data_IF_070730599384
#
_entry.id   IF_070730599384
#
_cell.length_a   1.000
_cell.length_b   1.000
_cell.length_c   1.000
_cell.angle_alpha   90.00
_cell.angle_beta   90.00
_cell.angle_gamma   90.00
#
_symmetry.space_group_name_H-M   'P 1'
#
loop_
_entity.id
_entity.type
_entity.pdbx_description
1 polymer ?
#
# COMPACT_ATOMS: atom_id res chain seq x y z
N UNK A 1 7.32 28.51 -11.20
CA UNK A 1 6.58 28.15 -10.79
C UNK A 1 7.49 26.33 -10.50
N UNK A 2 7.29 26.22 -9.30
CA UNK A 2 8.08 24.78 -8.98
C UNK A 2 6.95 23.86 -9.82
N UNK A 3 7.37 23.04 -10.87
CA UNK A 3 6.65 21.86 -10.74
C UNK A 3 6.83 20.74 -9.83
N UNK A 4 5.56 20.33 -9.23
CA UNK A 4 5.85 19.61 -7.49
C UNK A 4 6.16 18.49 -8.75
N UNK A 5 6.30 17.36 -9.21
CA UNK A 5 6.55 16.38 -9.85
C UNK A 5 6.50 15.46 -8.70
N UNK A 6 5.26 14.70 -8.52
CA UNK A 6 4.38 13.64 -7.61
C UNK A 6 5.20 13.02 -7.72
N UNK A 7 5.96 12.50 -6.12
CA UNK A 7 7.01 11.01 -6.65
C UNK A 7 6.57 9.98 -6.03
N UNK A 8 6.36 8.88 -7.20
CA UNK A 8 5.99 7.55 -6.79
C UNK A 8 6.88 6.95 -5.81
N UNK A 9 5.76 6.52 -4.96
CA UNK A 9 6.00 5.29 -3.81
C UNK A 9 6.90 4.53 -3.86
N UNK A 10 6.50 4.08 -4.94
CA UNK A 10 7.28 2.70 -5.43
C UNK A 10 8.76 2.91 -5.78
N UNK A 11 9.05 3.93 -6.42
CA UNK A 11 10.10 4.21 -7.00
C UNK A 11 11.25 4.43 -5.41
N UNK A 12 10.22 4.94 -4.13
CA UNK A 12 11.07 5.35 -3.34
C UNK A 12 11.83 3.60 -2.63
N UNK A 13 12.72 3.71 -1.97
CA UNK A 13 14.23 2.38 -1.43
C UNK A 13 13.07 1.79 -0.65
N UNK A 14 12.12 2.64 0.33
CA UNK A 14 11.49 1.58 1.45
C UNK A 14 10.37 0.48 0.74
N UNK A 15 9.81 1.06 -0.57
CA UNK A 15 9.38 -0.08 -1.39
C UNK A 15 9.85 -0.88 -2.18
N UNK A 16 11.23 -1.08 -2.04
CA UNK A 16 12.24 -1.93 -3.28
C UNK A 16 11.99 -3.17 -3.27
N UNK A 17 11.37 -3.60 -2.31
CA UNK A 17 10.98 -5.50 -1.98
C UNK A 17 9.43 -5.76 -2.60
N UNK A 18 8.83 -4.80 -2.66
CA UNK A 18 7.44 -5.15 -3.18
C UNK A 18 7.56 -4.34 -4.78
N UNK A 19 8.44 -3.23 -4.94
CA UNK A 19 7.84 -2.56 -6.58
C UNK A 19 7.67 -2.89 -7.54
N UNK A 20 7.96 -4.06 -8.11
CA UNK A 20 7.76 -5.08 -9.20
C UNK A 20 6.54 -5.74 -9.11
N UNK A 21 6.18 -6.41 -7.85
CA UNK A 21 4.93 -6.80 -7.55
C UNK A 21 3.77 -6.24 -8.01
N UNK A 22 3.91 -4.91 -7.04
CA UNK A 22 3.02 -3.84 -7.24
C UNK A 22 3.07 -3.13 -8.42
N UNK A 23 3.64 -3.30 -9.01
CA UNK A 23 3.58 -2.15 -10.66
C UNK A 23 3.00 -3.40 -11.44
N UNK A 24 3.59 -4.91 -11.82
CA UNK A 24 2.82 -5.92 -12.05
C UNK A 24 1.34 -6.27 -11.76
N UNK A 25 1.12 -6.02 -10.83
CA UNK A 25 -0.69 -6.22 -10.01
C UNK A 25 -1.51 -4.86 -10.75
N UNK A 26 -0.84 -3.78 -10.84
CA UNK A 26 -1.80 -2.68 -11.24
C UNK A 26 -1.77 -2.39 -12.90
N UNK A 27 -0.79 -3.08 -13.82
CA UNK A 27 -1.05 -3.43 -14.77
C UNK A 27 -2.36 -4.41 -15.36
N UNK A 28 -2.38 -5.73 -14.42
CA UNK A 28 -3.00 -6.83 -14.54
C UNK A 28 -4.33 -6.31 -14.00
N UNK A 29 -4.63 -5.64 -13.27
CA UNK A 29 -5.86 -4.75 -12.33
C UNK A 29 -6.38 -4.04 -13.50
N UNK A 30 -6.17 -3.04 -13.71
CA UNK A 30 -6.39 -2.52 -15.52
C UNK A 30 -6.60 -3.01 -16.62
N UNK A 31 -6.07 -4.06 -16.82
CA UNK A 31 -6.81 -5.17 -17.67
C UNK A 31 -7.83 -5.65 -17.51
N UNK A 32 -8.14 -5.40 -16.26
CA UNK A 32 -9.75 -6.65 -15.86
C UNK A 32 -10.63 -5.92 -16.75
N UNK A 33 -11.50 -7.17 -16.80
CA UNK A 33 -12.94 -6.44 -17.53
C UNK A 33 -14.13 -7.09 -16.34
N UNK A 34 -13.52 -7.53 -15.58
CA UNK A 34 -14.35 -8.33 -14.65
C UNK A 34 -14.28 -7.57 -13.16
N UNK A 35 -15.46 -7.92 -11.97
CA UNK A 35 -15.01 -7.48 -10.80
C UNK A 35 -13.97 -7.99 -9.94
N UNK A 36 -13.12 -7.10 -9.14
CA UNK A 36 -12.44 -7.65 -8.51
C UNK A 36 -12.88 -7.98 -6.71
N UNK A 37 -12.64 -9.30 -5.92
CA UNK A 37 -12.68 -9.05 -5.06
C UNK A 37 -11.47 -8.58 -4.08
N UNK A 38 -12.21 -7.47 -2.91
CA UNK A 38 -11.05 -7.33 -1.72
C UNK A 38 -11.76 -8.19 -0.85
N UNK A 39 -10.56 -8.86 0.12
CA UNK A 39 -9.96 -9.89 0.74
C UNK A 39 -9.77 -9.02 2.09
N UNK A 40 -10.67 -8.96 3.54
CA UNK A 40 -9.51 -8.40 4.46
C UNK A 40 -10.36 -9.04 5.49
N UNK A 41 -9.67 -8.92 7.19
CA UNK A 41 -10.21 -8.91 8.46
C UNK A 41 -11.26 -7.88 8.80
N UNK A 42 -12.15 -7.62 9.31
CA UNK A 42 -12.65 -6.21 9.95
C UNK A 42 -12.12 -5.84 10.61
N UNK A 43 -11.00 -4.97 10.50
CA UNK A 43 -9.96 -4.98 11.32
C UNK A 43 -9.76 -3.45 11.00
N UNK A 44 -9.36 -2.25 11.94
CA UNK A 44 -8.80 -0.35 11.43
C UNK A 44 -8.04 -0.79 10.23
N UNK A 45 -6.95 -1.19 10.62
CA UNK A 45 -5.87 -1.69 9.63
C UNK A 45 -6.27 -1.99 8.28
N UNK A 46 -6.78 -2.83 8.20
CA UNK A 46 -7.55 -3.65 6.77
C UNK A 46 -8.79 -2.18 6.38
N UNK A 47 -9.65 -1.44 7.18
CA UNK A 47 -10.31 -0.14 7.14
C UNK A 47 -9.33 0.67 6.10
N UNK A 48 -8.24 0.82 6.55
CA UNK A 48 -7.54 1.81 6.03
C UNK A 48 -6.53 1.62 4.80
N UNK A 49 -6.28 0.52 4.92
CA UNK A 49 -5.39 -0.51 3.52
C UNK A 49 -6.83 -0.38 2.63
N UNK A 50 -8.04 -0.87 2.58
CA UNK A 50 -9.23 -1.14 1.96
C UNK A 50 -9.20 0.28 0.63
N UNK A 51 -9.52 1.39 1.84
CA UNK A 51 -10.05 2.58 1.26
C UNK A 51 -9.05 3.30 0.25
N UNK A 52 -7.70 3.01 0.61
CA UNK A 52 -6.79 3.47 -0.38
C UNK A 52 -7.02 2.72 -2.19
N UNK A 53 -7.23 1.05 -1.79
CA UNK A 53 -7.65 0.72 -3.00
C UNK A 53 -9.13 0.64 -3.71
N UNK A 54 -9.58 0.91 -3.22
CA UNK A 54 -11.27 1.22 -2.91
C UNK A 54 -11.26 2.89 -3.99
N UNK A 55 -10.79 3.93 -3.54
CA UNK A 55 -10.64 4.84 -3.85
C UNK A 55 -9.91 4.68 -5.08
N UNK A 56 -8.55 3.98 -5.18
CA UNK A 56 -8.15 4.18 -7.00
C UNK A 56 -8.97 3.34 -7.87
N UNK A 57 -9.59 2.36 -7.83
CA UNK A 57 -10.53 1.29 -8.10
C UNK A 57 -11.60 2.39 -8.73
N UNK A 58 -11.94 3.33 -7.89
CA UNK A 58 -13.35 4.27 -8.02
C UNK A 58 -13.13 5.41 -9.09
N UNK A 59 -11.70 5.47 -9.10
CA UNK A 59 -11.48 6.78 -9.83
C UNK A 59 -10.86 6.08 -10.89
N UNK A 60 -10.60 5.06 -11.57
CA UNK A 60 -10.48 4.28 -12.71
C UNK A 60 -12.01 3.71 -13.05
N UNK A 61 -12.70 3.53 -12.47
CA UNK A 61 -14.08 2.93 -13.13
C UNK A 61 -14.29 1.68 -13.01
N UNK A 62 -12.92 0.82 -12.03
CA UNK A 62 -12.78 -0.65 -12.36
C UNK A 62 -14.36 -0.77 -10.99
N UNK A 63 -14.96 -2.15 -10.96
CA UNK A 63 -15.43 -2.65 -10.35
C UNK A 63 -14.84 -3.43 -9.19
N UNK A 64 -15.19 -4.28 -8.13
CA UNK A 64 -14.78 -4.46 -7.34
C UNK A 64 -15.99 -5.31 -6.29
N UNK A 65 -16.10 -5.90 -5.57
CA UNK A 65 -16.66 -6.51 -4.59
C UNK A 65 -15.64 -7.02 -3.50
N UNK A 66 -16.16 -5.94 -2.01
CA UNK A 66 -15.88 -6.50 -0.89
C UNK A 66 -16.15 -7.45 0.06
N UNK A 67 -15.27 -8.26 0.65
CA UNK A 67 -15.68 -9.85 1.40
C UNK A 67 -14.89 -9.23 2.40
N UNK A 68 -15.25 -8.99 3.87
CA UNK A 68 -14.96 -8.62 5.58
C UNK A 68 -14.45 -10.07 5.75
N UNK A 69 -13.40 -11.35 5.26
CA UNK A 69 -12.96 -12.39 5.36
C UNK A 69 -12.06 -12.26 4.56
N UNK A 70 -11.00 -13.35 4.77
CA UNK A 70 -9.52 -13.68 3.89
C UNK A 70 -9.94 -15.28 3.20
N UNK A 71 -11.09 -15.86 3.44
CA UNK A 71 -11.90 -16.93 2.56
C UNK A 71 -11.55 -16.08 0.38
N UNK A 72 -10.52 -17.23 0.33
CA UNK A 72 -10.35 -17.10 -1.24
C UNK A 72 -11.52 -17.56 -2.52
N UNK A 73 -11.92 -16.64 -3.30
CA UNK A 73 -12.86 -17.27 -3.70
C UNK A 73 -12.40 -18.37 -5.30
N UNK A 74 -13.20 -19.58 -5.23
CA UNK A 74 -12.77 -20.27 -5.86
C UNK A 74 -12.73 -19.82 -7.57
N UNK A 75 -12.90 -18.89 -8.32
CA UNK A 75 -12.81 -18.54 -9.13
C UNK A 75 -12.94 -16.68 -8.86
N UNK A 76 -12.11 -16.12 -10.10
CA UNK A 76 -12.35 -14.73 -10.19
C UNK A 76 -10.88 -13.96 -9.89
N UNK A 77 -10.87 -12.39 -10.11
CA UNK A 77 -9.28 -12.15 -9.37
C UNK A 77 -9.71 -11.66 -7.99
N UNK A 78 -8.40 -11.35 -7.23
CA UNK A 78 -8.83 -10.92 -5.98
C UNK A 78 -7.78 -10.52 -5.05
N UNK A 79 -7.75 -9.33 -4.89
CA UNK A 79 -6.41 -8.66 -3.73
C UNK A 79 -6.83 -8.90 -2.29
N UNK A 80 -6.51 -9.97 -1.50
CA UNK A 80 -6.14 -10.37 0.04
C UNK A 80 -5.38 -9.08 0.91
N UNK A 81 -5.48 -8.61 1.89
CA UNK A 81 -4.83 -7.78 2.28
C UNK A 81 -4.95 -8.38 3.94
N UNK A 82 -3.62 -8.90 4.18
CA UNK A 82 -3.37 -9.39 5.38
C UNK A 82 -2.31 -8.20 6.49
N UNK A 83 -2.96 -7.57 7.65
CA UNK A 83 -2.40 -6.72 8.11
C UNK A 83 -1.36 -7.09 9.22
N UNK A 84 -1.27 -8.28 9.60
CA UNK A 84 0.10 -8.64 10.52
C UNK A 84 1.18 -9.28 8.81
N UNK A 85 2.55 -9.41 9.53
CA UNK A 85 4.12 -10.30 8.90
C UNK A 85 3.83 -11.58 9.41
N UNK A 86 2.67 -12.42 8.75
CA UNK A 86 2.41 -14.31 8.62
C UNK A 86 2.98 -14.46 7.57
N UNK A 87 2.45 -13.05 6.13
CA UNK A 87 2.60 -13.86 4.84
C UNK A 87 3.95 -12.62 4.21
N UNK A 88 3.86 -12.98 3.35
CA UNK A 88 5.08 -11.87 2.14
C UNK A 88 4.52 -11.06 1.38
N UNK A 89 4.02 -10.55 0.69
CA UNK A 89 3.47 -9.70 -0.64
C UNK A 89 4.05 -10.75 -1.58
N UNK A 90 2.92 -10.82 -2.32
CA UNK A 90 2.67 -11.70 -3.39
C UNK A 90 1.88 -11.54 -4.66
N UNK A 91 2.15 -12.05 -5.59
CA UNK A 91 1.41 -12.49 -6.65
C UNK A 91 1.07 -13.22 -7.87
N UNK A 92 0.09 -13.95 -8.14
CA UNK A 92 -0.10 -14.78 -9.20
C UNK A 92 -0.85 -14.14 -10.15
N UNK A 93 -0.77 -14.18 -11.76
CA UNK A 93 -1.37 -13.86 -12.63
C UNK A 93 -2.37 -15.12 -13.05
N UNK A 94 -3.16 -14.68 -13.70
CA UNK A 94 -4.15 -15.30 -14.43
C UNK A 94 -4.80 -16.68 -13.99
N UNK A 95 -5.53 -16.78 -12.81
CA UNK A 95 -6.24 -15.66 -12.75
C UNK A 95 -5.52 -14.55 -11.84
N UNK A 96 -5.23 -12.84 -11.65
CA UNK A 96 -4.81 -12.32 -10.63
C UNK A 96 -5.38 -12.29 -9.26
N UNK A 97 -4.20 -12.57 -8.67
CA UNK A 97 -4.16 -13.12 -7.11
C UNK A 97 -3.15 -12.58 -6.55
N UNK A 98 -3.08 -11.54 -5.94
CA UNK A 98 -2.71 -10.01 -5.03
C UNK A 98 -2.98 -10.37 -3.89
N UNK A 99 -1.76 -10.68 -2.68
CA UNK A 99 -1.66 -10.77 -1.48
C UNK A 99 -0.61 -9.50 -0.60
N UNK A 100 -1.09 -8.67 -0.36
CA UNK A 100 -0.33 -7.52 0.67
C UNK A 100 -0.56 -7.98 1.85
N UNK A 101 0.66 -8.06 2.53
CA UNK A 101 0.97 -8.24 4.03
C UNK A 101 1.95 -7.53 4.58
N UNK A 102 1.85 -6.57 5.60
CA UNK A 102 3.18 -6.31 6.48
C UNK A 102 4.54 -6.87 6.37
N UNK A 103 5.09 -6.38 6.10
CA UNK A 103 7.17 -6.81 5.96
C UNK A 103 7.96 -5.58 6.71
N UNK A 104 9.09 -6.40 7.27
CA UNK A 104 10.00 -5.87 7.96
C UNK A 104 10.72 -5.09 6.62
N UNK A 105 11.10 -4.27 6.37
CA UNK A 105 12.00 -3.48 5.57
C UNK A 105 13.17 -2.51 6.39
N UNK A 106 14.24 -2.12 5.35
CA UNK A 106 15.05 -1.54 5.72
C UNK A 106 14.84 0.19 5.55
N UNK A 107 14.62 0.68 7.15
CA UNK A 107 14.20 2.29 6.95
C UNK A 107 15.06 3.63 6.52
N UNK A 108 15.42 3.82 7.59
CA UNK A 108 16.68 4.93 7.36
C UNK A 108 17.80 4.33 7.22
N UNK A 109 19.37 5.07 6.72
CA UNK A 109 20.40 4.97 6.78
C UNK A 109 20.69 5.29 8.22
N UNK A 110 21.79 4.92 8.96
CA UNK A 110 21.97 5.49 10.21
C UNK A 110 23.37 6.11 9.82
N UNK A 111 24.10 6.86 10.87
CA UNK A 111 25.10 7.88 10.59
C UNK A 111 26.91 6.92 10.39
N UNK A 112 26.62 6.03 10.62
CA UNK A 112 27.48 5.08 10.42
C UNK A 112 27.35 3.82 9.36
N UNK A 113 26.39 4.32 8.21
CA UNK A 113 25.95 3.30 6.70
C UNK A 113 24.83 1.86 7.53
N UNK A 114 24.62 1.93 8.66
CA UNK A 114 23.70 0.96 10.08
C UNK A 114 22.25 1.01 9.02
N UNK A 115 21.70 0.37 8.12
CA UNK A 115 20.53 0.33 7.98
C UNK A 115 19.40 -0.09 9.62
N UNK A 116 18.32 0.74 9.70
CA UNK A 116 17.33 0.21 10.90
C UNK A 116 16.48 0.20 10.37
N UNK A 117 15.48 -1.22 10.22
CA UNK A 117 14.34 -1.74 9.87
C UNK A 117 12.69 -1.40 10.59
N UNK A 118 12.05 -1.58 10.01
CA UNK A 118 10.57 -0.96 10.97
C UNK A 118 9.64 -1.53 9.61
N UNK A 119 8.26 -1.38 9.86
CA UNK A 119 6.90 -2.54 9.46
C UNK A 119 6.55 -1.46 7.99
N UNK A 120 7.25 -2.13 6.27
CA UNK A 120 6.30 -1.88 5.79
C UNK A 120 4.87 -1.79 5.37
N UNK A 121 4.16 -1.46 6.13
CA UNK A 121 2.73 -1.65 6.62
C UNK A 121 1.84 -2.37 5.17
N UNK A 122 0.63 -2.90 5.22
CA UNK A 122 -0.20 -3.50 4.37
C UNK A 122 -1.02 -1.78 3.81
N UNK A 123 -1.26 -0.98 5.34
CA UNK A 123 -1.71 0.01 4.39
C UNK A 123 -0.68 1.14 3.64
N UNK A 124 0.50 1.20 4.13
CA UNK A 124 1.52 1.60 3.17
C UNK A 124 2.02 0.97 1.77
N UNK A 125 1.48 0.19 1.47
CA UNK A 125 1.76 -0.56 0.27
C UNK A 125 0.19 -0.62 -0.18
N UNK A 126 -0.84 -0.73 0.31
CA UNK A 126 -1.70 -0.20 -0.49
C UNK A 126 -2.26 1.25 -1.01
N UNK A 127 -1.63 1.93 -0.29
CA UNK A 127 -1.67 3.53 -0.84
C UNK A 127 -0.37 3.63 -1.70
N UNK A 128 1.01 2.71 -2.03
CA UNK A 128 1.77 2.75 -3.13
C UNK A 128 1.23 1.89 -4.63
N UNK A 129 -0.01 0.84 -4.25
CA UNK A 129 -0.56 0.63 -5.33
C UNK A 129 -1.86 1.38 -5.96
N UNK A 130 -2.39 1.91 -4.66
CA UNK A 130 -3.47 2.73 -5.28
C UNK A 130 -2.91 3.85 -5.88
N UNK A 131 -1.64 4.26 -5.83
CA UNK A 131 -0.99 5.35 -6.48
C UNK A 131 -0.46 5.34 -7.75
N UNK A 132 -0.22 3.55 -7.98
CA UNK A 132 -0.10 3.28 -9.52
C UNK A 132 -0.95 3.34 -10.32
N UNK A 133 -2.45 2.38 -9.84
CA UNK A 133 -3.50 2.60 -10.95
C UNK A 133 -4.46 4.13 -10.63
N UNK A 134 -4.14 4.72 -9.77
CA UNK A 134 -4.84 6.24 -10.30
C UNK A 134 -4.08 7.15 -9.48
N UNK A 135 -2.92 7.72 -10.03
CA UNK A 135 -1.69 8.52 -9.84
C UNK A 135 -2.61 10.09 -9.40
N UNK A 136 -3.19 10.30 -10.27
CA UNK A 136 -4.08 11.78 -10.58
C UNK A 136 -5.47 11.50 -9.68
N UNK A 137 -5.74 10.33 -9.62
CA UNK A 137 -7.23 10.58 -8.88
C UNK A 137 -7.47 11.40 -7.92
N UNK A 138 -8.63 11.99 -7.43
CA UNK A 138 -8.93 13.42 -6.13
C UNK A 138 -9.08 12.71 -5.40
N UNK A 139 -9.42 10.75 -4.80
CA UNK A 139 -9.84 10.34 -3.85
C UNK A 139 -8.62 9.59 -3.26
N UNK A 140 -8.01 9.51 -4.34
CA UNK A 140 -6.71 8.53 -3.86
C UNK A 140 -5.56 9.63 -3.25
N UNK A 141 -5.86 10.90 -3.93
CA UNK A 141 -5.07 11.80 -3.57
C UNK A 141 -5.60 12.59 -2.40
N UNK A 142 -6.75 12.41 -1.94
CA UNK A 142 -7.00 13.17 -0.91
C UNK A 142 -6.76 11.96 0.39
N UNK A 143 -6.29 10.45 0.46
CA UNK A 143 -6.11 9.61 1.13
C UNK A 143 -4.93 9.49 1.47
N UNK A 144 -3.52 10.18 0.55
CA UNK A 144 -2.52 10.38 0.49
C UNK A 144 -1.68 10.65 2.21
N UNK A 145 -2.39 10.93 2.54
CA UNK A 145 -1.96 11.67 4.12
C UNK A 145 -2.03 10.49 5.38
N UNK A 146 -3.37 9.95 4.81
CA UNK A 146 -3.47 8.25 5.61
C UNK A 146 -2.18 7.09 5.58
N UNK A 147 -1.59 7.41 4.58
CA UNK A 147 -0.12 6.61 4.51
C UNK A 147 0.50 5.91 5.59
N UNK A 148 0.98 6.92 6.49
CA UNK A 148 1.50 6.52 7.36
C UNK A 148 1.12 6.28 8.84
N UNK A 149 -0.41 5.57 8.99
CA UNK A 149 -1.53 5.58 10.05
C UNK A 149 -1.48 4.43 9.93
N UNK A 150 -0.52 3.30 9.45
CA UNK A 150 -0.22 2.06 9.50
C UNK A 150 0.63 2.05 10.60
N UNK A 151 1.43 2.62 10.53
CA UNK A 151 2.97 2.69 10.96
C UNK A 151 2.64 3.07 12.51
N UNK A 152 1.84 4.72 12.18
CA UNK A 152 1.20 4.87 13.37
C UNK A 152 0.27 4.34 14.57
N UNK A 153 -0.68 3.22 14.20
CA UNK A 153 -1.77 2.12 14.94
C UNK A 153 -0.43 1.28 15.35
N UNK A 154 0.79 0.83 14.85
CA UNK A 154 1.60 -0.32 15.64
C UNK A 154 3.03 0.74 16.40
N UNK A 155 2.17 1.58 17.08
CA UNK A 155 2.62 2.74 18.22
C UNK A 155 3.81 2.73 17.79
N UNK A 156 4.13 3.32 16.76
CA UNK A 156 5.27 4.40 16.24
C UNK A 156 5.99 5.63 16.62
N UNK A 157 4.83 6.10 17.94
CA UNK A 157 5.16 6.96 18.55
C UNK A 157 5.79 6.53 19.90
N UNK A 158 4.99 5.26 20.74
CA UNK A 158 5.32 4.74 21.78
C UNK A 158 6.62 4.50 22.07
N UNK A 159 7.08 3.28 20.85
CA UNK A 159 8.52 3.09 20.52
C UNK A 159 9.64 4.12 19.93
N UNK A 160 10.40 4.54 20.80
CA UNK A 160 11.60 5.44 20.77
C UNK A 160 12.01 5.37 19.09
N UNK A 161 11.37 5.02 18.48
CA UNK A 161 12.08 4.88 16.92
C UNK A 161 11.35 3.77 15.95
N UNK A 162 10.65 4.60 15.21
CA UNK A 162 10.28 3.88 13.92
C UNK A 162 10.66 4.17 12.71
N UNK A 163 11.89 3.91 12.15
CA UNK A 163 12.50 4.41 10.96
C UNK A 163 11.78 4.58 9.66
N UNK A 164 10.77 3.70 9.23
CA UNK A 164 9.58 3.31 7.73
C UNK A 164 8.61 4.40 8.63
N UNK A 165 7.93 4.87 9.70
CA UNK A 165 7.06 6.18 9.98
C UNK A 165 7.77 7.15 9.54
N UNK A 166 9.46 7.58 10.42
CA UNK A 166 9.84 8.37 9.97
C UNK A 166 10.58 9.34 8.46
N UNK A 167 10.83 7.96 7.43
CA UNK A 167 10.93 8.01 6.34
C UNK A 167 9.37 8.51 5.22
N UNK A 168 8.36 7.84 5.50
CA UNK A 168 6.96 7.51 5.05
C UNK A 168 6.73 9.57 5.58
N UNK A 169 6.62 9.89 6.37
CA UNK A 169 6.27 11.05 7.13
C UNK A 169 7.05 12.51 6.44
N UNK A 170 8.45 12.10 6.73
CA UNK A 170 9.10 13.05 5.70
C UNK A 170 9.54 13.52 4.14
N UNK A 171 8.71 11.75 3.81
CA UNK A 171 8.18 11.95 2.14
C UNK A 171 7.20 12.75 2.19
N UNK A 172 6.25 12.86 2.83
CA UNK A 172 4.56 13.42 3.00
C UNK A 172 4.99 14.86 3.29
N UNK A 173 5.71 14.93 4.23
CA UNK A 173 6.35 16.26 4.67
C UNK A 173 7.00 17.45 3.27
N UNK A 174 7.98 16.85 2.58
CA UNK A 174 8.72 17.25 1.20
C UNK A 174 7.10 17.41 0.12
N UNK A 175 6.90 16.86 -0.01
CA UNK A 175 5.27 16.61 -1.00
C UNK A 175 4.62 17.82 -0.77
N UNK A 176 4.52 18.49 0.46
CA UNK A 176 3.62 19.13 1.12
C UNK A 176 2.19 18.92 1.30
N UNK A 177 2.49 17.32 1.86
CA UNK A 177 0.24 16.48 2.04
C UNK A 177 0.26 17.29 3.74
N UNK A 178 1.52 17.05 4.13
CA UNK A 178 1.29 17.38 5.92
C UNK A 178 2.14 18.30 6.51
#
# INVERSE_FOLDING_TARGET
>A
PLRYTMRMLVDEIQFSSVSEILIAASEEIKRLNEPIFILCEPNLLSALSISAIESSLIDNGISYRRKLNTMEPKSGAWIKIISDESSNTSLLTNPLRLTISSQIVDGLTGHKGDFRKGPLTSVAQCHALAQIISPHGPRTRKLRPWLISGNWIHSALDNTYDPLYSALRDLLFDEGII
#
